data_IF_714547682136
#
_entry.id   IF_714547682136
#
_cell.length_a   1.000
_cell.length_b   1.000
_cell.length_c   1.000
_cell.angle_alpha   90.00
_cell.angle_beta   90.00
_cell.angle_gamma   90.00
#
_symmetry.space_group_name_H-M   'P 1'
#
loop_
_entity.id
_entity.type
_entity.pdbx_description
1 polymer ?
#
# COMPACT_ATOMS: atom_id res chain seq x y z
N UNK A 1 -1.63 -20.90 -20.25
CA UNK A 1 -0.54 -22.05 -19.15
C UNK A 1 -0.14 -23.21 -20.10
N UNK A 2 -1.46 -24.06 -19.33
CA UNK A 2 -1.96 -25.40 -19.89
C UNK A 2 -2.04 -25.49 -21.41
N UNK A 3 -2.86 -24.57 -22.11
CA UNK A 3 -3.17 -24.24 -23.49
C UNK A 3 -1.77 -23.99 -24.01
N UNK A 4 -0.46 -23.57 -23.72
CA UNK A 4 0.45 -23.51 -24.44
C UNK A 4 1.85 -24.89 -24.56
N UNK A 5 1.50 -25.60 -23.33
CA UNK A 5 2.64 -27.27 -23.46
C UNK A 5 3.32 -26.71 -22.22
N UNK A 6 3.67 -25.53 -21.32
CA UNK A 6 4.09 -25.73 -20.21
C UNK A 6 3.34 -26.63 -19.35
N UNK A 7 4.24 -26.89 -18.28
CA UNK A 7 4.02 -27.82 -17.03
C UNK A 7 3.34 -26.51 -16.21
N UNK A 8 2.18 -27.04 -15.48
CA UNK A 8 1.98 -26.43 -14.66
C UNK A 8 2.90 -25.23 -13.84
N UNK A 9 2.49 -23.99 -13.57
CA UNK A 9 3.72 -22.83 -13.07
C UNK A 9 4.73 -22.61 -14.06
N UNK A 10 5.25 -23.27 -15.10
CA UNK A 10 6.35 -22.90 -15.71
C UNK A 10 6.26 -21.55 -17.09
N UNK A 11 7.05 -20.54 -17.44
CA UNK A 11 7.25 -19.13 -17.59
C UNK A 11 8.47 -19.26 -18.71
N UNK A 12 8.10 -18.89 -20.14
CA UNK A 12 8.42 -19.12 -20.80
C UNK A 12 9.36 -17.60 -21.23
N UNK A 13 10.33 -17.57 -21.15
CA UNK A 13 10.74 -16.20 -21.94
C UNK A 13 12.15 -16.48 -22.88
N UNK A 14 11.84 -15.44 -23.87
CA UNK A 14 12.52 -15.30 -25.39
C UNK A 14 13.59 -14.70 -24.99
N UNK A 15 14.81 -14.56 -25.68
CA UNK A 15 15.97 -13.69 -25.84
C UNK A 15 16.39 -13.99 -27.52
N UNK A 16 17.46 -12.79 -27.88
CA UNK A 16 18.24 -13.01 -28.98
C UNK A 16 19.21 -14.18 -28.76
N UNK A 17 19.14 -15.03 -29.33
CA UNK A 17 20.27 -15.92 -29.53
C UNK A 17 21.84 -15.59 -29.83
N UNK A 18 21.85 -14.42 -31.18
CA UNK A 18 23.19 -13.97 -31.34
C UNK A 18 23.73 -12.40 -31.38
N UNK A 19 22.56 -12.28 -30.27
CA UNK A 19 22.75 -10.65 -30.03
C UNK A 19 22.71 -10.30 -28.81
N UNK A 20 23.22 -9.27 -28.08
CA UNK A 20 23.43 -8.84 -26.37
C UNK A 20 22.19 -7.90 -26.16
N UNK A 21 21.41 -7.40 -27.17
CA UNK A 21 20.35 -6.19 -27.25
C UNK A 21 18.98 -7.10 -26.72
N UNK A 22 18.49 -5.33 -26.34
CA UNK A 22 17.26 -6.12 -26.01
C UNK A 22 16.16 -6.88 -27.50
N UNK A 23 15.44 -7.61 -26.16
CA UNK A 23 14.23 -8.27 -27.12
C UNK A 23 12.91 -7.55 -27.08
N UNK A 24 13.03 -6.50 -27.78
CA UNK A 24 11.42 -5.32 -27.16
C UNK A 24 10.25 -6.28 -27.58
N UNK A 25 9.24 -5.65 -26.81
CA UNK A 25 7.72 -6.01 -27.08
C UNK A 25 7.61 -5.69 -28.35
N UNK A 26 7.44 -4.87 -28.82
CA UNK A 26 7.17 -4.66 -30.31
C UNK A 26 8.43 -5.98 -31.22
N UNK A 27 9.65 -6.00 -30.74
CA UNK A 27 10.14 -7.43 -31.79
C UNK A 27 9.39 -8.58 -31.74
N UNK A 28 9.06 -9.20 -30.19
CA UNK A 28 7.86 -10.06 -29.87
C UNK A 28 7.06 -10.10 -30.95
N UNK A 29 6.13 -9.11 -31.18
CA UNK A 29 5.34 -9.06 -32.39
C UNK A 29 5.94 -9.44 -33.64
N UNK A 30 6.64 -8.72 -33.96
CA UNK A 30 7.30 -8.68 -35.16
C UNK A 30 7.55 -10.12 -35.13
N UNK A 31 7.80 -11.05 -34.29
CA UNK A 31 8.87 -12.52 -34.64
C UNK A 31 7.53 -13.38 -34.19
N UNK A 32 6.16 -12.89 -33.84
CA UNK A 32 5.33 -13.86 -33.77
C UNK A 32 5.85 -14.76 -32.36
N UNK A 33 6.24 -14.21 -31.41
CA UNK A 33 6.38 -15.06 -29.95
C UNK A 33 5.76 -14.27 -28.46
N UNK A 34 5.24 -12.97 -29.28
CA UNK A 34 4.74 -12.05 -27.99
C UNK A 34 3.37 -12.92 -27.28
N UNK A 35 2.89 -13.71 -27.46
CA UNK A 35 1.91 -15.39 -26.74
C UNK A 35 2.42 -16.31 -26.38
N UNK A 36 4.02 -16.23 -26.13
CA UNK A 36 4.54 -16.50 -25.77
C UNK A 36 5.61 -16.48 -24.36
N UNK A 37 5.67 -15.45 -24.51
CA UNK A 37 6.54 -14.78 -23.69
C UNK A 37 5.95 -14.23 -22.39
N UNK A 38 6.65 -14.51 -21.31
CA UNK A 38 6.07 -14.15 -19.62
C UNK A 38 6.33 -12.69 -19.47
N UNK A 39 7.13 -11.74 -20.46
CA UNK A 39 7.41 -10.27 -20.42
C UNK A 39 6.00 -9.55 -20.81
N UNK A 40 6.10 -10.14 -22.09
CA UNK A 40 4.68 -9.46 -23.00
C UNK A 40 3.23 -9.29 -22.00
N UNK A 41 3.13 -11.19 -21.71
CA UNK A 41 2.21 -11.15 -20.91
C UNK A 41 2.16 -10.07 -19.36
N UNK A 42 3.44 -9.97 -19.03
CA UNK A 42 2.80 -8.97 -17.93
C UNK A 42 2.42 -7.59 -18.07
N UNK A 43 3.29 -7.20 -19.73
CA UNK A 43 2.89 -5.76 -20.42
C UNK A 43 1.32 -5.95 -20.45
N UNK A 44 0.91 -7.28 -21.48
CA UNK A 44 -0.77 -7.28 -21.17
C UNK A 44 -1.58 -7.31 -19.95
N UNK A 45 -1.17 -7.92 -18.77
CA UNK A 45 -2.08 -7.96 -17.41
C UNK A 45 -1.63 -6.43 -16.87
N UNK A 46 -0.92 -5.43 -17.23
CA UNK A 46 -0.21 -4.39 -16.77
C UNK A 46 -1.63 -3.13 -17.51
N UNK A 47 -1.76 -3.52 -18.85
CA UNK A 47 -2.57 -2.82 -19.75
C UNK A 47 -3.88 -3.05 -19.68
N UNK A 48 -4.30 -4.22 -19.14
CA UNK A 48 -5.90 -4.39 -18.55
C UNK A 48 -6.12 -4.41 -17.45
N UNK A 49 -5.56 -3.71 -16.94
CA UNK A 49 -5.95 -3.35 -15.68
C UNK A 49 -5.43 -1.58 -15.35
N UNK A 50 -5.95 -0.52 -16.43
CA UNK A 50 -5.61 0.64 -16.67
C UNK A 50 -4.22 1.36 -16.95
N UNK A 51 -3.13 0.48 -16.66
CA UNK A 51 -1.85 1.37 -16.60
C UNK A 51 -1.08 1.13 -18.22
N UNK A 52 -0.59 2.39 -18.57
CA UNK A 52 -0.32 2.20 -19.86
C UNK A 52 1.60 2.15 -19.65
N UNK A 53 2.02 1.30 -20.53
CA UNK A 53 3.23 0.56 -20.52
C UNK A 53 4.25 1.90 -21.51
N UNK A 54 5.26 2.32 -20.60
CA UNK A 54 6.41 3.11 -21.57
C UNK A 54 7.59 2.30 -22.45
N UNK A 55 8.27 1.27 -21.51
CA UNK A 55 9.22 0.42 -22.18
C UNK A 55 8.65 -0.92 -21.83
N UNK A 56 8.81 -2.17 -23.07
CA UNK A 56 8.75 -3.57 -22.41
C UNK A 56 9.70 -4.11 -23.10
N UNK A 57 10.67 -4.93 -22.59
CA UNK A 57 11.86 -5.97 -23.30
C UNK A 57 12.12 -7.11 -22.03
N UNK A 58 12.72 -8.17 -23.41
CA UNK A 58 13.96 -8.94 -22.26
C UNK A 58 15.11 -8.57 -22.56
N UNK A 59 16.40 -9.00 -21.66
CA UNK A 59 17.47 -9.22 -21.72
C UNK A 59 18.58 -9.64 -21.62
N UNK A 60 19.59 -10.89 -21.94
CA UNK A 60 20.36 -11.57 -21.10
C UNK A 60 21.43 -10.66 -20.54
N UNK A 61 21.69 -11.27 -19.50
CA UNK A 61 22.91 -10.60 -18.85
C UNK A 61 24.02 -10.48 -18.70
N UNK A 62 24.74 -9.65 -18.32
CA UNK A 62 26.28 -10.05 -18.68
C UNK A 62 27.38 -10.97 -18.77
N UNK A 63 26.71 -11.88 -17.82
CA UNK A 63 27.20 -13.02 -17.61
C UNK A 63 26.89 -14.27 -18.26
N UNK A 64 25.93 -13.75 -18.95
CA UNK A 64 25.71 -15.06 -20.31
C UNK A 64 25.57 -14.27 -21.91
N UNK A 65 26.31 -13.39 -21.93
CA UNK A 65 26.49 -13.02 -23.23
C UNK A 65 25.50 -12.29 -23.69
N UNK A 66 25.32 -11.29 -22.80
CA UNK A 66 23.99 -10.58 -22.99
C UNK A 66 24.60 -8.95 -22.47
N UNK A 67 23.75 -7.63 -22.63
CA UNK A 67 24.36 -6.57 -22.70
C UNK A 67 23.95 -6.15 -21.53
N UNK A 68 22.92 -6.71 -20.53
CA UNK A 68 22.41 -5.85 -19.68
C UNK A 68 22.99 -6.43 -18.28
N UNK A 69 24.22 -5.43 -17.67
CA UNK A 69 24.75 -5.72 -16.52
C UNK A 69 24.74 -5.32 -15.32
N UNK A 70 25.17 -5.17 -14.03
CA UNK A 70 25.15 -4.98 -12.94
C UNK A 70 24.42 -3.91 -12.53
N UNK A 71 25.32 -2.88 -13.82
CA UNK A 71 25.22 -1.27 -13.50
C UNK A 71 24.02 -0.64 -14.42
N UNK A 72 23.04 -1.67 -14.64
CA UNK A 72 22.02 -1.16 -15.32
C UNK A 72 20.67 -1.73 -14.42
N UNK A 73 21.00 -3.17 -14.01
CA UNK A 73 20.35 -3.20 -12.58
C UNK A 73 20.39 -2.64 -11.43
N UNK A 74 21.34 -2.14 -11.09
CA UNK A 74 21.59 -0.93 -10.08
C UNK A 74 20.97 0.33 -10.41
N UNK A 75 20.70 0.88 -11.69
CA UNK A 75 20.13 1.92 -12.16
C UNK A 75 18.72 1.67 -12.01
N UNK A 76 18.16 0.34 -12.33
CA UNK A 76 16.91 0.32 -12.15
C UNK A 76 16.20 -0.04 -10.92
N UNK A 77 17.16 -0.22 -10.06
CA UNK A 77 16.82 -0.38 -8.54
C UNK A 77 16.61 1.21 -7.55
N UNK A 78 17.52 1.98 -8.75
CA UNK A 78 17.94 3.59 -7.83
C UNK A 78 16.81 4.09 -8.63
N UNK A 79 16.72 3.64 -9.91
CA UNK A 79 14.89 4.55 -10.22
C UNK A 79 13.49 4.14 -9.56
N UNK A 80 13.53 3.01 -8.57
CA UNK A 80 12.88 1.95 -7.87
C UNK A 80 11.94 1.65 -8.77
N UNK A 81 12.55 0.58 -9.80
CA UNK A 81 11.69 -0.10 -10.91
C UNK A 81 12.23 -1.13 -10.27
N UNK A 82 11.75 -2.57 -9.27
CA UNK A 82 12.09 -3.82 -9.33
C UNK A 82 12.06 -4.73 -10.60
N UNK A 83 13.32 -5.45 -10.63
CA UNK A 83 13.80 -6.16 -11.81
C UNK A 83 13.40 -7.67 -11.89
N UNK A 84 12.31 -8.03 -12.59
CA UNK A 84 11.90 -9.41 -12.85
C UNK A 84 13.58 -10.15 -13.55
N UNK A 85 14.20 -11.23 -12.59
CA UNK A 85 15.41 -12.06 -12.92
C UNK A 85 14.68 -13.44 -13.31
N UNK A 86 15.69 -13.54 -14.55
CA UNK A 86 15.01 -15.42 -14.92
C UNK A 86 16.00 -16.04 -14.96
N UNK A 87 15.75 -17.04 -13.61
CA UNK A 87 17.29 -18.18 -13.39
C UNK A 87 16.81 -19.34 -14.54
N UNK A 88 17.38 -20.21 -14.79
CA UNK A 88 17.18 -20.88 -15.48
C UNK A 88 16.40 -21.94 -14.41
N UNK A 89 15.14 -22.15 -15.27
CA UNK A 89 13.79 -22.64 -14.38
C UNK A 89 13.31 -22.38 -13.36
N UNK A 90 13.32 -20.72 -13.06
CA UNK A 90 12.52 -20.04 -12.02
C UNK A 90 12.76 -18.48 -12.45
N UNK A 91 11.79 -17.71 -12.11
CA UNK A 91 11.88 -16.29 -11.81
C UNK A 91 11.65 -15.53 -10.63
N UNK A 92 12.09 -14.71 -10.32
CA UNK A 92 13.11 -14.18 -8.82
C UNK A 92 12.69 -12.50 -9.22
N UNK A 93 12.02 -11.85 -8.37
CA UNK A 93 12.29 -10.18 -8.31
C UNK A 93 13.41 -9.46 -7.32
N UNK A 94 14.19 -9.08 -8.52
CA UNK A 94 15.09 -8.18 -7.46
C UNK A 94 15.23 -6.94 -7.11
N UNK A 95 15.25 -6.62 -6.20
CA UNK A 95 14.93 -5.25 -5.75
C UNK A 95 15.73 -4.66 -4.84
N UNK A 96 17.08 -4.95 -4.59
CA UNK A 96 17.96 -4.01 -3.81
C UNK A 96 19.23 -4.84 -4.06
N UNK A 97 20.67 -3.93 -3.64
CA UNK A 97 21.62 -4.35 -4.06
C UNK A 97 22.72 -3.84 -2.88
N UNK A 98 23.86 -4.07 -2.44
CA UNK A 98 25.34 -4.37 -1.75
C UNK A 98 26.27 -4.26 -2.68
N UNK A 99 26.87 -3.58 -2.87
CA UNK A 99 28.08 -4.43 -3.85
C UNK A 99 27.67 -4.88 -5.18
N UNK A 100 28.38 -6.19 -4.99
CA UNK A 100 27.68 -7.54 -6.20
C UNK A 100 26.66 -7.82 -5.51
N UNK A 101 26.07 -8.23 -4.11
CA UNK A 101 24.81 -8.81 -3.81
C UNK A 101 24.02 -7.95 -4.25
N UNK A 102 23.04 -9.10 -4.33
CA UNK A 102 21.51 -8.62 -4.72
C UNK A 102 20.60 -8.75 -3.63
N UNK A 103 19.56 -8.14 -3.65
CA UNK A 103 18.55 -8.60 -2.71
C UNK A 103 17.03 -8.77 -3.48
N UNK A 104 16.95 -10.68 -3.21
CA UNK A 104 15.88 -11.02 -4.10
C UNK A 104 14.27 -11.52 -3.41
N UNK A 105 13.39 -11.15 -4.04
CA UNK A 105 12.06 -12.01 -3.47
C UNK A 105 11.95 -13.24 -4.57
N UNK A 106 11.79 -14.68 -3.84
CA UNK A 106 11.71 -15.45 -4.82
C UNK A 106 10.37 -16.40 -4.44
N UNK A 107 9.44 -16.85 -5.54
CA UNK A 107 8.22 -17.45 -5.14
C UNK A 107 7.69 -18.72 -3.94
N UNK A 108 8.72 -19.08 -3.29
CA UNK A 108 8.51 -19.93 -2.35
C UNK A 108 7.93 -19.86 -0.89
N UNK A 109 8.72 -18.69 -0.40
CA UNK A 109 8.36 -17.67 0.47
C UNK A 109 7.47 -16.35 0.68
N UNK A 110 6.32 -15.89 1.14
CA UNK A 110 5.92 -14.29 1.26
C UNK A 110 6.01 -14.03 2.55
N UNK A 111 7.15 -14.33 3.71
CA UNK A 111 7.53 -13.58 4.74
C UNK A 111 8.35 -12.55 4.37
N UNK A 112 7.55 -11.24 4.38
CA UNK A 112 8.65 -10.20 4.46
C UNK A 112 10.00 -9.98 5.00
N UNK A 113 10.05 -10.26 6.47
CA UNK A 113 11.13 -10.49 7.45
C UNK A 113 12.61 -11.29 6.75
N UNK A 114 12.29 -12.34 6.19
CA UNK A 114 13.39 -13.17 5.39
C UNK A 114 13.91 -12.00 4.45
N UNK A 115 15.15 -11.93 4.26
CA UNK A 115 15.89 -11.83 3.33
C UNK A 115 16.92 -12.64 2.44
N UNK A 116 16.49 -12.64 1.34
CA UNK A 116 17.12 -13.21 0.32
C UNK A 116 18.16 -12.79 -0.47
N UNK A 117 18.87 -13.21 -0.98
CA UNK A 117 20.08 -12.81 -1.51
C UNK A 117 20.94 -13.89 -2.34
N UNK A 118 21.56 -13.36 -3.88
CA UNK A 118 22.21 -13.36 -4.47
C UNK A 118 23.20 -12.82 -4.80
N UNK A 119 24.93 -13.39 -5.33
CA UNK A 119 25.61 -12.41 -6.40
C UNK A 119 25.40 -12.12 -7.49
N UNK A 120 25.26 -11.11 -7.91
CA UNK A 120 24.78 -11.00 -9.35
C UNK A 120 25.79 -11.82 -10.24
N UNK A 121 25.38 -11.96 -11.35
CA UNK A 121 25.15 -12.98 -11.86
C UNK A 121 25.53 -14.48 -11.67
N UNK A 122 25.72 -15.20 -10.37
CA UNK A 122 25.61 -16.22 -9.39
C UNK A 122 24.53 -16.83 -10.29
N UNK A 123 23.92 -17.81 -8.97
CA UNK A 123 22.75 -18.86 -9.15
C UNK A 123 22.10 -18.63 -7.50
N UNK A 124 21.35 -18.89 -7.59
CA UNK A 124 20.30 -19.11 -6.59
C UNK A 124 19.55 -20.40 -6.34
N UNK A 125 19.30 -20.97 -6.13
CA UNK A 125 19.30 -22.44 -5.13
C UNK A 125 19.58 -23.50 -6.28
N UNK A 126 20.92 -23.25 -6.95
CA UNK A 126 21.83 -23.99 -7.98
C UNK A 126 20.96 -23.88 -9.28
N UNK A 127 19.85 -22.42 -9.12
CA UNK A 127 19.76 -21.59 -10.71
C UNK A 127 20.46 -21.05 -11.35
N UNK A 128 20.88 -20.79 -12.47
CA UNK A 128 21.74 -19.74 -12.68
C UNK A 128 21.44 -18.58 -13.60
N UNK A 129 21.62 -17.14 -12.81
CA UNK A 129 21.01 -16.16 -13.86
C UNK A 129 21.22 -16.32 -15.34
N UNK A 130 20.07 -15.60 -16.13
CA UNK A 130 20.12 -15.82 -17.53
C UNK A 130 19.65 -14.65 -17.85
N UNK A 131 18.89 -13.85 -17.91
CA UNK A 131 18.15 -12.93 -18.37
C UNK A 131 17.45 -11.85 -17.51
N UNK A 132 17.14 -11.08 -17.66
CA UNK A 132 15.69 -9.77 -17.02
C UNK A 132 15.18 -9.36 -18.01
N UNK A 133 13.54 -9.45 -17.36
CA UNK A 133 12.56 -8.68 -18.18
C UNK A 133 11.95 -7.47 -17.48
N UNK A 134 12.55 -6.49 -18.42
CA UNK A 134 11.54 -5.56 -18.21
C UNK A 134 10.55 -4.66 -18.29
N UNK A 135 9.23 -3.66 -17.16
CA UNK A 135 8.37 -3.30 -18.24
C UNK A 135 7.94 -2.28 -17.25
N UNK A 136 8.05 -1.05 -18.05
CA UNK A 136 7.92 0.06 -17.74
C UNK A 136 6.78 0.92 -17.50
N UNK A 137 6.17 1.39 -16.90
CA UNK A 137 4.51 1.49 -16.82
C UNK A 137 4.79 3.31 -17.20
N UNK A 138 4.26 3.93 -17.88
CA UNK A 138 4.38 5.25 -17.86
C UNK A 138 4.01 6.13 -16.64
N UNK A 139 4.83 7.06 -15.72
CA UNK A 139 4.48 7.58 -15.07
C UNK A 139 3.43 8.84 -14.92
N UNK A 140 2.34 8.67 -15.11
CA UNK A 140 1.66 9.23 -14.67
C UNK A 140 1.90 10.24 -13.28
N UNK A 141 2.75 11.27 -13.55
CA UNK A 141 3.06 12.48 -12.68
C UNK A 141 4.31 12.24 -12.24
N UNK A 142 5.35 13.02 -12.39
CA UNK A 142 6.24 12.85 -11.70
C UNK A 142 6.77 12.95 -9.94
N UNK A 143 6.68 12.00 -9.38
CA UNK A 143 7.26 11.93 -8.40
C UNK A 143 8.64 11.96 -8.17
N UNK A 144 9.02 13.26 -7.64
CA UNK A 144 10.30 13.07 -7.91
C UNK A 144 11.08 11.80 -6.23
N UNK A 145 11.18 10.90 -6.67
CA UNK A 145 11.70 9.66 -5.85
C UNK A 145 13.21 10.30 -5.47
N UNK A 146 13.30 10.78 -3.73
CA UNK A 146 13.94 11.30 -2.67
C UNK A 146 14.31 9.89 -2.71
N UNK A 147 15.45 8.75 -2.76
CA UNK A 147 15.87 7.51 -1.91
C UNK A 147 16.60 8.07 -0.63
N UNK A 148 15.68 7.17 0.04
CA UNK A 148 16.65 7.98 1.62
C UNK A 148 18.03 6.61 1.44
N UNK A 149 19.17 7.74 1.47
CA UNK A 149 20.45 6.92 2.17
C UNK A 149 20.10 6.87 3.62
N UNK A 150 20.30 5.08 3.42
CA UNK A 150 20.58 4.37 4.70
C UNK A 150 22.01 5.25 5.71
N UNK A 151 22.05 5.86 6.37
CA UNK A 151 21.60 5.31 7.83
C UNK A 151 20.85 6.28 8.62
N UNK A 152 19.44 5.97 8.80
CA UNK A 152 18.76 6.64 10.17
C UNK A 152 17.35 5.58 9.97
N UNK A 153 16.83 5.56 11.39
CA UNK A 153 15.68 4.99 11.70
C UNK A 153 14.92 5.98 11.04
N UNK A 154 14.17 6.29 9.43
CA UNK A 154 13.48 7.00 9.29
C UNK A 154 11.80 6.79 10.00
N UNK A 155 11.49 7.73 11.00
CA UNK A 155 10.12 7.11 11.39
C UNK A 155 9.45 7.36 10.67
N UNK A 156 8.25 6.50 10.46
CA UNK A 156 7.14 6.40 9.34
C UNK A 156 6.95 8.05 9.03
N UNK A 157 6.69 8.20 7.78
CA UNK A 157 6.43 9.44 7.17
C UNK A 157 4.91 10.09 8.19
N UNK A 158 5.63 11.31 8.49
CA UNK A 158 4.89 11.92 9.81
C UNK A 158 3.16 11.40 8.98
N UNK A 159 2.03 11.63 10.22
CA UNK A 159 0.59 11.51 9.56
C UNK A 159 0.27 12.74 8.87
N UNK A 160 -0.33 13.00 8.39
CA UNK A 160 -0.43 14.38 7.57
C UNK A 160 -1.91 14.79 8.51
N UNK A 161 -2.59 13.62 9.20
CA UNK A 161 -3.75 14.36 10.06
C UNK A 161 -2.71 14.50 11.25
N UNK A 162 -3.32 15.71 11.83
CA UNK A 162 -3.09 16.33 13.40
C UNK A 162 -4.37 15.74 14.16
N UNK A 163 -3.62 15.24 15.55
CA UNK A 163 -4.14 14.91 16.55
C UNK A 163 -4.79 13.40 15.75
N UNK A 164 -4.39 12.60 15.28
CA UNK A 164 -5.00 11.61 14.41
C UNK A 164 -5.59 10.43 15.34
N UNK A 165 -5.44 10.10 16.39
CA UNK A 165 -5.96 9.52 17.67
C UNK A 165 -6.74 10.28 18.61
N UNK A 166 -6.82 11.47 18.24
CA UNK A 166 -7.91 11.76 19.29
C UNK A 166 -7.43 13.08 20.87
N UNK A 167 -6.49 12.13 20.83
CA UNK A 167 -5.85 12.03 22.60
C UNK A 167 -5.09 13.09 22.71
N UNK A 168 -5.46 14.61 21.77
CA UNK A 168 -5.18 16.33 22.53
C UNK A 168 -6.57 16.88 22.65
N UNK A 169 -7.73 16.12 22.74
CA UNK A 169 -9.04 16.25 22.59
C UNK A 169 -9.81 17.24 21.22
N UNK A 170 -10.62 17.98 21.39
CA UNK A 170 -11.44 18.64 20.51
C UNK A 170 -10.40 19.64 19.60
N UNK A 171 -9.71 19.35 19.30
CA UNK A 171 -8.58 20.13 18.83
C UNK A 171 -7.78 19.28 17.34
N UNK A 172 -7.31 20.44 16.27
CA UNK A 172 -7.09 20.03 15.23
C UNK A 172 -7.79 19.40 13.82
N UNK A 173 -9.17 18.54 14.73
CA UNK A 173 -10.60 18.48 13.86
C UNK A 173 -11.80 19.53 13.98
N UNK A 174 -12.06 19.63 12.57
CA UNK A 174 -13.59 20.32 12.19
C UNK A 174 -14.89 19.59 12.92
N UNK A 175 -15.97 20.01 13.63
CA UNK A 175 -16.90 18.77 14.10
C UNK A 175 -17.85 19.54 13.55
N UNK A 176 -18.96 18.75 13.49
CA UNK A 176 -20.05 19.49 13.01
C UNK A 176 -21.33 18.24 13.48
N UNK A 177 -22.40 18.61 13.90
CA UNK A 177 -23.08 17.96 14.61
C UNK A 177 -24.83 18.57 13.92
N UNK A 178 -25.82 18.35 13.77
CA UNK A 178 -27.09 18.67 13.40
C UNK A 178 -27.71 18.85 14.77
N UNK A 179 -27.84 18.02 15.44
CA UNK A 179 -27.93 18.25 17.18
C UNK A 179 -27.06 19.04 18.03
N UNK A 180 -25.84 19.65 17.64
CA UNK A 180 -25.17 20.65 18.20
C UNK A 180 -24.29 19.95 18.98
N UNK A 181 -24.17 18.22 18.99
CA UNK A 181 -23.29 17.34 20.05
C UNK A 181 -21.33 17.80 19.11
N UNK A 182 -21.15 17.51 20.27
CA UNK A 182 -19.37 17.46 20.20
C UNK A 182 -19.47 16.03 19.71
N UNK A 183 -18.41 15.37 18.93
CA UNK A 183 -18.35 13.88 18.62
C UNK A 183 -16.32 13.77 18.76
N UNK A 184 -16.19 14.48 19.55
CA UNK A 184 -14.79 14.10 20.03
C UNK A 184 -14.53 14.08 21.60
N UNK A 185 -14.32 12.72 22.24
CA UNK A 185 -14.87 12.53 23.02
C UNK A 185 -13.92 11.88 24.34
N UNK A 186 -13.77 11.40 25.57
CA UNK A 186 -12.95 11.03 26.13
C UNK A 186 -13.22 9.02 26.41
N UNK A 187 -12.75 8.48 26.38
CA UNK A 187 -13.41 6.77 26.13
C UNK A 187 -14.20 6.38 26.82
N UNK A 188 -13.88 7.32 28.59
CA UNK A 188 -14.81 7.03 29.50
C UNK A 188 -16.42 7.02 29.54
N UNK A 189 -16.54 8.00 28.82
CA UNK A 189 -18.03 8.92 28.63
C UNK A 189 -18.97 7.70 27.41
N UNK A 190 -17.84 7.59 26.60
CA UNK A 190 -19.01 6.68 25.68
C UNK A 190 -19.55 5.32 26.23
N UNK A 191 -19.74 4.72 25.23
CA UNK A 191 -20.31 2.91 25.78
C UNK A 191 -19.00 1.89 25.62
N UNK A 192 -18.21 2.82 24.69
CA UNK A 192 -16.99 1.79 23.67
C UNK A 192 -15.52 1.93 24.08
N UNK A 193 -14.59 1.52 24.59
CA UNK A 193 -13.01 1.65 24.85
C UNK A 193 -12.64 2.40 23.94
N UNK A 194 -11.86 3.39 23.83
CA UNK A 194 -10.98 3.80 22.27
C UNK A 194 -9.82 2.54 21.83
N UNK A 195 -9.90 2.59 20.69
CA UNK A 195 -9.22 1.20 20.31
C UNK A 195 -7.46 1.81 21.03
N UNK A 196 -6.85 3.29 20.61
CA UNK A 196 -6.17 3.79 21.38
C UNK A 196 -6.09 4.57 22.54
N UNK A 197 -5.48 4.36 23.27
CA UNK A 197 -5.35 5.83 24.17
C UNK A 197 -6.57 5.82 25.20
N UNK A 198 -7.28 7.34 25.40
CA UNK A 198 -8.27 7.55 25.72
C UNK A 198 -9.55 8.36 25.45
N UNK A 199 -9.05 8.29 23.95
CA UNK A 199 -10.03 9.32 23.01
C UNK A 199 -10.49 8.83 21.89
N UNK A 200 -11.37 9.11 21.62
CA UNK A 200 -12.34 8.89 20.13
C UNK A 200 -13.09 9.50 19.68
N UNK A 201 -13.36 9.40 18.21
CA UNK A 201 -14.83 10.05 18.04
C UNK A 201 -15.88 9.70 17.70
N UNK A 202 -17.02 10.09 17.66
CA UNK A 202 -18.37 8.99 18.26
C UNK A 202 -19.25 10.21 17.38
N UNK A 203 -19.79 9.45 16.21
CA UNK A 203 -20.95 10.01 15.47
C UNK A 203 -22.08 9.09 15.23
N UNK A 204 -22.88 10.29 15.18
CA UNK A 204 -24.41 9.57 15.50
C UNK A 204 -24.88 9.45 16.48
N UNK A 205 -25.69 8.49 16.99
CA UNK A 205 -26.59 7.98 18.62
C UNK A 205 -27.56 8.59 18.85
N UNK A 206 -27.99 9.51 18.17
CA UNK A 206 -29.28 10.61 18.26
C UNK A 206 -29.95 10.52 16.68
N UNK A 207 -30.61 10.89 16.40
CA UNK A 207 -32.15 10.44 15.65
C UNK A 207 -32.03 11.58 14.57
N UNK A 208 -32.29 11.74 13.39
CA UNK A 208 -31.88 12.66 12.22
C UNK A 208 -31.06 13.83 12.70
N UNK A 209 -30.11 12.82 13.03
CA UNK A 209 -28.56 13.40 12.84
C UNK A 209 -27.53 13.43 11.54
N UNK A 210 -26.63 14.29 11.34
CA UNK A 210 -25.87 14.39 10.44
C UNK A 210 -24.78 15.12 11.23
N UNK A 211 -23.81 13.96 11.52
CA UNK A 211 -22.30 14.20 12.03
C UNK A 211 -21.21 13.90 11.03
N UNK A 212 -20.85 15.30 11.50
CA UNK A 212 -19.31 15.41 10.10
C UNK A 212 -17.67 15.61 11.06
N UNK A 213 -16.91 15.02 10.90
CA UNK A 213 -15.65 15.07 11.35
C UNK A 213 -14.23 15.10 10.26
N UNK A 214 -13.90 16.39 10.11
CA UNK A 214 -12.92 16.46 9.02
C UNK A 214 -11.67 17.37 9.21
N UNK A 215 -10.66 16.91 8.62
CA UNK A 215 -9.34 17.55 8.27
C UNK A 215 -8.77 17.78 6.68
N UNK A 216 -8.19 18.94 6.68
CA UNK A 216 -7.43 19.01 4.94
C UNK A 216 -6.16 18.90 5.55
N UNK A 217 -5.94 18.04 5.15
CA UNK A 217 -4.65 17.13 4.76
C UNK A 217 -4.02 17.68 3.32
N UNK A 218 -2.43 17.17 3.62
CA UNK A 218 -2.04 17.13 1.76
C UNK A 218 -1.60 15.36 1.53
N UNK A 219 -2.71 14.94 0.84
CA UNK A 219 -2.88 13.74 0.19
C UNK A 219 -1.28 13.50 -0.35
N UNK A 220 -0.53 11.99 -0.30
CA UNK A 220 1.10 12.31 -0.68
C UNK A 220 0.75 11.07 -1.76
N UNK A 221 1.18 11.12 -3.03
CA UNK A 221 1.47 10.04 -4.29
C UNK A 221 1.98 8.66 -3.32
N UNK A 222 3.09 8.91 -2.32
CA UNK A 222 3.83 7.68 -1.93
C UNK A 222 3.16 7.59 -0.87
N UNK A 223 1.88 8.14 -0.01
CA UNK A 223 1.39 7.33 1.27
C UNK A 223 -0.33 7.74 1.01
N UNK A 224 -0.84 7.18 -0.55
CA UNK A 224 -1.85 7.22 -0.68
C UNK A 224 -3.36 6.53 0.22
N UNK A 225 -3.01 5.69 0.64
CA UNK A 225 -3.87 4.52 1.54
C UNK A 225 -4.11 5.16 2.94
N UNK A 226 -5.88 5.87 2.62
CA UNK A 226 -6.05 6.10 4.27
C UNK A 226 -6.54 5.10 4.67
N UNK A 227 -6.33 5.13 5.83
CA UNK A 227 -6.11 3.69 7.24
C UNK A 227 -7.01 4.74 8.34
N UNK A 228 -7.82 4.15 9.08
CA UNK A 228 -8.55 4.28 10.30
C UNK A 228 -8.85 2.91 11.02
N UNK A 229 -9.63 3.13 12.01
CA UNK A 229 -10.19 1.75 12.92
C UNK A 229 -11.69 2.61 13.01
N UNK A 230 -12.38 1.57 12.94
CA UNK A 230 -13.98 1.37 13.53
C UNK A 230 -14.41 1.02 14.40
N UNK A 231 -15.39 1.15 15.10
CA UNK A 231 -16.22 0.42 15.81
C UNK A 231 -17.91 0.61 15.30
N UNK A 232 -18.69 -0.26 14.60
CA UNK A 232 -20.06 0.61 14.07
C UNK A 232 -21.37 -0.42 15.50
N UNK A 233 -22.11 -0.04 15.84
CA UNK A 233 -23.26 -0.72 16.61
C UNK A 233 -24.68 0.12 16.05
N UNK A 234 -25.46 -0.51 15.64
CA UNK A 234 -26.71 -0.32 15.28
C UNK A 234 -27.70 -1.62 15.64
N UNK A 235 -29.03 -0.63 15.42
CA UNK A 235 -30.23 -1.56 15.90
C UNK A 235 -30.98 -1.63 15.06
N UNK A 236 -30.77 -0.91 13.90
CA UNK A 236 -31.52 -0.49 12.87
C UNK A 236 -31.61 -1.18 11.49
N UNK A 237 -32.12 -1.47 10.77
CA UNK A 237 -32.32 -2.34 9.59
C UNK A 237 -31.76 -0.98 8.43
N UNK A 238 -30.97 -1.92 7.19
CA UNK A 238 -30.26 -1.15 6.00
C UNK A 238 -30.67 -0.58 5.71
N UNK A 239 -30.10 0.46 5.25
CA UNK A 239 -30.30 1.59 3.66
C UNK A 239 -31.19 2.85 4.97
N UNK A 240 -31.25 2.98 6.00
CA UNK A 240 -31.94 4.59 6.55
C UNK A 240 -30.61 5.19 7.04
N UNK A 241 -29.50 4.37 8.28
CA UNK A 241 -28.74 5.21 8.39
C UNK A 241 -27.55 4.62 7.59
N UNK A 242 -26.02 5.68 7.59
CA UNK A 242 -25.18 5.64 6.79
C UNK A 242 -23.94 6.04 7.38
N UNK A 243 -23.13 5.97 6.85
CA UNK A 243 -21.84 6.22 7.28
C UNK A 243 -21.13 6.69 5.93
N UNK A 244 -20.39 7.36 5.66
CA UNK A 244 -19.74 8.32 3.96
C UNK A 244 -18.42 8.55 4.54
N UNK A 245 -17.49 8.35 3.81
CA UNK A 245 -15.98 9.20 3.77
C UNK A 245 -16.07 9.70 2.29
N UNK A 246 -15.96 11.42 2.41
CA UNK A 246 -15.33 12.49 1.42
C UNK A 246 -14.58 12.69 1.03
N UNK A 247 -13.76 12.98 -0.08
CA UNK A 247 -12.99 14.21 -0.25
C UNK A 247 -13.10 15.19 -1.11
N UNK A 248 -13.36 16.52 -0.53
CA UNK A 248 -13.68 17.60 -1.39
C UNK A 248 -14.67 17.46 -1.46
N UNK A 249 -16.07 16.74 -0.73
CA UNK A 249 -17.65 16.73 -0.84
C UNK A 249 -17.80 15.10 -1.93
N UNK A 250 -16.51 14.45 -2.87
CA UNK A 250 -17.09 13.56 -3.59
C UNK A 250 -16.92 12.53 -2.38
N UNK A 251 -17.98 12.19 -2.54
CA UNK A 251 -18.21 10.32 -1.77
C UNK A 251 -17.36 9.46 -2.49
N UNK A 252 -16.26 8.37 -1.67
CA UNK A 252 -15.57 7.84 -2.05
C UNK A 252 -15.53 6.21 -1.20
N UNK A 253 -16.34 6.21 -0.28
CA UNK A 253 -16.93 5.27 0.18
C UNK A 253 -18.39 5.22 1.24
N UNK A 254 -19.16 4.79 1.50
CA UNK A 254 -20.25 4.50 1.72
C UNK A 254 -20.76 2.94 2.45
N UNK A 255 -21.14 2.85 3.41
CA UNK A 255 -22.11 1.59 4.22
C UNK A 255 -22.99 1.94 4.76
N UNK A 256 -24.11 0.85 4.93
CA UNK A 256 -25.00 1.48 5.54
C UNK A 256 -25.16 0.78 7.41
N UNK A 257 -25.46 1.76 8.12
CA UNK A 257 -25.19 0.77 9.96
C UNK A 257 -26.34 0.30 9.62
N UNK A 258 -26.62 -1.17 9.96
CA UNK A 258 -27.56 -1.26 10.67
C UNK A 258 -27.11 -2.95 10.79
N UNK A 259 -28.02 -3.40 11.94
CA UNK A 259 -27.70 -4.94 12.82
C UNK A 259 -26.81 -5.59 12.07
N UNK A 260 -27.33 -6.21 11.40
CA UNK A 260 -26.30 -6.91 9.99
C UNK A 260 -24.97 -6.07 9.70
N UNK A 261 -24.73 -5.19 9.74
CA UNK A 261 -22.98 -4.88 9.20
C UNK A 261 -22.66 -4.22 10.56
N UNK A 262 -22.84 -4.66 11.78
CA UNK A 262 -22.27 -4.02 12.78
C UNK A 262 -20.78 -4.83 12.95
N UNK A 263 -19.45 -4.17 13.21
CA UNK A 263 -18.27 -4.77 13.42
C UNK A 263 -18.61 -5.78 14.52
N UNK A 264 -18.96 -5.65 15.31
CA UNK A 264 -18.76 -6.59 16.64
C UNK A 264 -17.54 -6.21 17.41
N UNK A 265 -16.64 -5.23 16.61
CA UNK A 265 -15.42 -5.01 17.64
C UNK A 265 -14.67 -3.85 16.94
N UNK A 266 -13.73 -3.16 17.01
CA UNK A 266 -12.96 -2.41 16.04
C UNK A 266 -12.33 -3.09 15.16
N UNK A 267 -12.43 -2.63 14.07
CA UNK A 267 -11.65 -3.41 12.51
C UNK A 267 -11.39 -1.86 11.73
N UNK A 268 -10.06 -2.61 11.34
CA UNK A 268 -9.23 -1.27 10.39
C UNK A 268 -10.04 -1.60 9.36
N UNK A 269 -10.20 -0.16 8.46
CA UNK A 269 -9.93 0.07 7.15
C UNK A 269 -9.44 0.64 6.39
N UNK A 270 -8.74 0.08 4.99
CA UNK A 270 -7.73 0.73 3.97
C UNK A 270 -8.17 1.48 2.43
N UNK A 271 -8.51 2.60 2.43
CA UNK A 271 -9.01 3.17 1.46
C UNK A 271 -8.07 3.98 0.30
N UNK A 272 -7.86 3.32 -0.86
CA UNK A 272 -7.17 3.95 -1.83
C UNK A 272 -7.62 5.35 -2.08
N UNK A 273 -6.76 6.16 -1.78
CA UNK A 273 -6.95 7.61 -2.30
C UNK A 273 -6.05 8.60 -3.38
N UNK A 274 -5.78 7.51 -3.95
CA UNK A 274 -4.25 7.94 -5.19
C UNK A 274 -4.86 8.49 -6.29
N UNK A 275 -6.14 8.53 -6.19
CA UNK A 275 -6.79 9.81 -7.14
C UNK A 275 -7.24 11.07 -6.59
N UNK A 276 -6.89 11.37 -5.59
CA UNK A 276 -7.24 12.29 -4.91
C UNK A 276 -6.01 13.07 -3.96
N UNK A 277 -4.29 12.38 -4.80
CA UNK A 277 -3.20 13.08 -4.43
C UNK A 277 -3.31 14.54 -4.68
N UNK A 278 -2.45 15.30 -3.57
CA UNK A 278 -2.50 16.78 -3.91
C UNK A 278 -2.66 17.32 -2.23
N UNK A 279 -2.05 18.86 -2.76
CA UNK A 279 -2.90 19.57 -1.41
C UNK A 279 -3.98 19.93 -1.20
N UNK A 280 -4.14 20.55 0.28
CA UNK A 280 -5.81 21.38 0.40
C UNK A 280 -7.11 20.17 0.21
N UNK A 281 -6.58 18.51 0.70
CA UNK A 281 -7.37 17.87 -0.18
C UNK A 281 -8.10 17.54 1.68
N UNK A 282 -9.75 18.07 1.83
CA UNK A 282 -10.18 17.96 2.88
C UNK A 282 -11.07 16.50 2.92
N UNK A 283 -10.59 15.63 3.94
CA UNK A 283 -11.43 14.08 4.20
C UNK A 283 -12.06 14.75 4.98
N UNK A 284 -13.43 13.97 5.35
CA UNK A 284 -14.35 14.03 5.81
C UNK A 284 -15.20 12.60 5.84
N UNK A 285 -15.00 12.29 7.37
CA UNK A 285 -16.02 10.64 7.74
C UNK A 285 -17.41 11.95 8.30
N UNK A 286 -18.68 11.22 8.04
CA UNK A 286 -19.92 11.45 8.05
C UNK A 286 -20.63 10.49 8.17
N UNK A 287 -21.50 10.74 9.12
CA UNK A 287 -23.23 9.93 9.77
C UNK A 287 -24.00 10.44 9.60
N UNK A 288 -25.32 10.16 9.16
CA UNK A 288 -26.46 10.11 8.87
C UNK A 288 -27.36 9.50 9.34
N UNK A 289 -27.93 9.95 10.21
CA UNK A 289 -29.02 8.72 10.78
C UNK A 289 -30.69 9.49 10.56
N UNK A 290 -31.37 8.56 10.17
CA UNK A 290 -33.17 8.41 10.67
C UNK A 290 -33.70 8.82 11.40
N UNK A 291 -35.26 9.00 11.17
CA UNK A 291 -36.03 9.57 12.79
C UNK A 291 -36.01 8.04 13.79
N UNK A 292 -35.18 6.72 13.66
CA UNK A 292 -35.83 5.81 14.76
C UNK A 292 -34.76 5.08 14.60
N UNK A 293 -34.69 3.97 15.59
CA UNK A 293 -33.16 3.11 15.73
C UNK A 293 -32.42 3.68 15.98
N UNK A 294 -31.18 3.21 16.66
CA UNK A 294 -29.50 4.13 17.16
C UNK A 294 -29.23 3.17 16.31
N UNK A 295 -28.24 4.09 15.55
CA UNK A 295 -26.80 3.94 15.17
C UNK A 295 -25.98 4.54 15.19
N UNK A 296 -24.71 3.84 15.94
CA UNK A 296 -23.43 4.84 16.35
C UNK A 296 -22.69 4.39 15.36
N UNK A 297 -21.44 5.17 15.10
CA UNK A 297 -20.01 4.88 13.97
C UNK A 297 -19.20 5.34 15.81
N UNK A 298 -17.99 4.73 16.24
CA UNK A 298 -17.04 5.24 16.79
C UNK A 298 -15.65 5.27 15.94
N UNK A 299 -14.56 5.81 15.31
CA UNK A 299 -13.70 6.03 14.81
C UNK A 299 -12.29 6.30 16.03
N UNK A 300 -11.25 5.79 15.48
CA UNK A 300 -9.92 6.16 15.97
C UNK A 300 -8.81 5.82 14.92
N UNK A 301 -7.51 6.33 15.38
CA UNK A 301 -6.33 5.87 14.99
C UNK A 301 -6.19 6.20 13.59
N UNK A 302 -6.34 7.28 12.91
CA UNK A 302 -6.94 7.72 11.59
C UNK A 302 -5.16 7.94 10.90
N UNK A 303 -5.24 7.47 9.48
CA UNK A 303 -3.61 7.63 9.51
C UNK A 303 -3.71 7.81 8.13
N UNK A 304 -2.34 7.73 7.04
CA UNK A 304 -2.29 7.90 5.99
C UNK A 304 -0.99 7.05 5.53
N UNK A 305 -1.11 5.96 4.89
CA UNK A 305 -0.16 4.66 4.21
C UNK A 305 0.37 4.79 3.12
N UNK A 306 1.95 4.11 2.80
CA UNK A 306 2.12 3.79 1.68
C UNK A 306 1.99 2.17 1.20
N UNK A 307 1.18 1.50 2.26
CA UNK A 307 0.31 -0.19 2.02
C UNK A 307 -0.82 -0.02 1.71
N UNK A 308 -0.96 -0.95 0.53
CA UNK A 308 -2.83 -1.03 0.63
C UNK A 308 -3.00 -2.52 1.45
N UNK A 309 -2.11 -3.31 2.63
CA UNK A 309 -2.61 -4.08 3.07
C UNK A 309 -3.07 -3.94 4.58
N UNK A 310 -3.91 -4.47 4.74
CA UNK A 310 -3.99 -4.25 7.09
C UNK A 310 -2.46 -4.24 7.45
N UNK A 311 -2.24 -3.57 8.31
CA UNK A 311 -1.20 -4.22 9.34
C UNK A 311 -1.72 -4.19 10.25
N UNK A 312 -1.83 -5.10 11.08
CA UNK A 312 -2.04 -5.67 12.31
C UNK A 312 -1.01 -4.65 13.30
N UNK A 313 -1.08 -3.09 13.76
CA UNK A 313 -0.10 -2.76 14.00
C UNK A 313 -0.43 -2.65 15.58
N UNK A 314 0.11 -3.98 16.17
CA UNK A 314 0.35 -4.48 17.97
C UNK A 314 0.69 -3.06 18.13
N UNK A 315 0.44 -2.51 19.58
CA UNK A 315 0.61 -1.32 20.51
C UNK A 315 2.18 -2.07 20.61
N UNK A 316 3.36 -0.87 20.22
CA UNK A 316 4.95 -1.22 21.06
C UNK A 316 4.35 -0.57 21.83
N UNK A 317 4.93 -1.73 22.89
CA UNK A 317 5.28 -1.23 24.40
C UNK A 317 6.35 -0.56 24.25
N UNK A 318 6.30 0.61 25.10
CA UNK A 318 7.05 1.57 25.97
C UNK A 318 8.21 0.86 25.96
N UNK A 319 9.37 0.94 25.22
CA UNK A 319 10.27 0.74 25.46
C UNK A 319 11.65 1.53 26.18
N UNK A 320 11.84 0.53 27.99
CA UNK A 320 11.88 1.26 28.96
C UNK A 320 13.90 1.18 29.01
N UNK A 321 14.11 2.27 28.58
CA UNK A 321 15.55 2.32 28.30
C UNK A 321 16.22 2.57 29.58
N UNK A 322 17.02 1.47 30.16
CA UNK A 322 17.69 1.21 31.32
C UNK A 322 19.26 2.16 31.20
N UNK A 323 19.30 3.56 30.83
CA UNK A 323 20.13 3.87 29.84
C UNK A 323 20.88 5.37 30.32
N UNK A 324 20.47 5.97 31.81
CA UNK A 324 21.45 6.76 32.36
C UNK A 324 21.42 6.45 34.05
N UNK A 325 22.72 6.05 34.19
CA UNK A 325 23.67 6.47 35.52
C UNK A 325 23.07 6.61 36.85
N UNK A 326 23.32 5.78 37.89
CA UNK A 326 23.95 6.84 39.17
C UNK A 326 25.34 5.68 39.48
N UNK A 327 26.09 5.73 39.31
CA UNK A 327 27.46 5.57 40.59
C UNK A 327 27.15 5.39 41.96
N UNK A 328 27.90 4.29 42.55
CA UNK A 328 28.68 4.17 43.75
C UNK A 328 28.12 4.64 44.81
N UNK A 329 27.52 3.60 45.99
CA UNK A 329 28.53 3.53 47.09
C UNK A 329 28.16 1.59 47.73
#
# INVERSE_FOLDING_TARGET
QSAYGNSDGSTSFYNWTSSPNKLTCADMESNDIDHLDGTYGRKLFYEARGYSVSDCFNQKTDNNGGGFTLNNFKAEIDAGHPVLLNLAGHSIVGYGYNGSTIYIRDTWDNDPSHTYTMTWGGSYSGMALQSVSVVHLVQTGSYRQYLPVLWNTTAPAPNPFQNPGFEQGQVSWTEYSSGGWDLIWPAGSPPVAAHGGSWLAWLGGADNETAQLSQTITISGTAPYLRFWYYSASEDVCGFDYFRIKVNGTEIYEFSLCESSNSNGWVQVVLNLAGFVGTNKTVMFEVTTDGSLNSNLFLDDVSMSSSSTLMEEEPVPAEYYPGSALLSK
#
